data_IF_573380719792
#
_entry.id   IF_573380719792
#
_cell.length_a   1.000
_cell.length_b   1.000
_cell.length_c   1.000
_cell.angle_alpha   90.00
_cell.angle_beta   90.00
_cell.angle_gamma   90.00
#
_symmetry.space_group_name_H-M   'P 1'
#
loop_
_entity.id
_entity.type
_entity.pdbx_description
1 polymer ?
#
# COMPACT_ATOMS: atom_id res chain seq x y z
N UNK A 1 13.47 74.30 -19.85
CA UNK A 1 12.22 73.86 -19.19
C UNK A 1 11.59 72.22 -19.75
N UNK A 2 11.39 72.11 -21.26
CA UNK A 2 11.13 71.13 -21.95
C UNK A 2 12.08 69.88 -21.63
N UNK A 3 13.14 69.96 -21.75
CA UNK A 3 13.79 68.59 -21.16
C UNK A 3 14.04 68.46 -19.91
N UNK A 4 13.66 68.75 -18.73
CA UNK A 4 13.42 68.18 -18.16
C UNK A 4 12.50 68.08 -17.20
N UNK A 5 11.09 68.56 -18.12
CA UNK A 5 9.72 67.86 -17.66
C UNK A 5 9.74 66.34 -18.18
N UNK A 6 10.11 66.27 -19.83
CA UNK A 6 10.44 64.62 -19.89
C UNK A 6 11.63 63.79 -19.22
N UNK A 7 12.26 64.32 -18.97
CA UNK A 7 13.08 63.41 -17.63
C UNK A 7 12.65 62.96 -16.86
N UNK A 8 11.42 63.93 -16.17
CA UNK A 8 10.62 63.78 -14.63
C UNK A 8 9.38 62.62 -15.52
N UNK A 9 9.00 62.79 -16.40
CA UNK A 9 7.96 62.03 -16.78
C UNK A 9 8.77 60.41 -16.95
N UNK A 10 9.45 60.33 -17.31
CA UNK A 10 10.69 59.30 -17.90
C UNK A 10 10.67 58.31 -16.57
N UNK A 11 11.33 59.09 -15.41
CA UNK A 11 11.64 58.50 -13.70
C UNK A 11 10.27 58.16 -13.11
N UNK A 12 9.34 58.90 -13.71
CA UNK A 12 7.98 58.43 -13.09
C UNK A 12 7.29 57.41 -13.78
N UNK A 13 7.29 57.24 -15.00
CA UNK A 13 6.86 55.59 -15.45
C UNK A 13 7.85 55.03 -15.02
N UNK A 14 8.91 54.60 -14.82
CA UNK A 14 10.05 53.91 -14.53
C UNK A 14 9.72 53.32 -13.11
N UNK A 15 9.33 54.21 -12.04
CA UNK A 15 9.28 53.66 -11.01
C UNK A 15 7.75 53.61 -10.84
N UNK A 16 6.63 53.82 -11.52
CA UNK A 16 5.52 52.54 -11.33
C UNK A 16 5.52 51.46 -11.72
N UNK A 17 6.10 51.07 -12.51
CA UNK A 17 6.96 49.86 -13.06
C UNK A 17 7.06 48.51 -12.48
N UNK A 18 7.97 49.26 -11.32
CA UNK A 18 8.22 47.99 -10.34
C UNK A 18 7.48 48.15 -9.04
N UNK A 19 6.49 48.20 -9.05
CA UNK A 19 5.21 47.99 -7.97
C UNK A 19 4.15 46.39 -8.23
N UNK A 20 4.33 46.02 -9.59
CA UNK A 20 3.31 45.34 -9.77
C UNK A 20 3.69 43.84 -9.43
N UNK A 21 4.70 43.46 -8.63
CA UNK A 21 4.46 42.03 -8.26
C UNK A 21 4.10 42.25 -6.80
N UNK A 22 3.05 42.17 -6.49
CA UNK A 22 2.55 41.80 -4.80
C UNK A 22 3.09 39.91 -4.62
N UNK A 23 3.35 40.22 -2.99
CA UNK A 23 3.64 38.92 -2.65
C UNK A 23 2.88 37.95 -3.08
N UNK A 24 1.55 37.73 -3.14
CA UNK A 24 0.78 37.82 -3.48
C UNK A 24 0.84 36.39 -4.79
N UNK A 25 1.19 37.40 -6.12
CA UNK A 25 1.37 36.70 -7.37
C UNK A 25 2.83 35.09 -7.12
N UNK A 26 3.18 35.46 -5.63
CA UNK A 26 4.37 33.94 -5.72
C UNK A 26 3.44 32.89 -4.77
N UNK A 27 2.26 33.29 -4.13
CA UNK A 27 1.44 32.66 -3.26
C UNK A 27 0.69 31.83 -4.55
N UNK A 28 1.09 30.60 -4.68
CA UNK A 28 0.16 29.86 -5.78
C UNK A 28 -0.58 28.81 -4.59
N UNK A 29 -1.67 29.05 -3.94
CA UNK A 29 -2.65 28.05 -3.87
C UNK A 29 -2.58 26.43 -4.04
N UNK A 30 -2.25 25.76 -3.49
CA UNK A 30 -2.50 23.97 -4.42
C UNK A 30 -3.64 23.40 -4.18
N UNK A 31 -4.38 23.90 -5.78
CA UNK A 31 -6.03 23.90 -5.83
C UNK A 31 -5.87 22.24 -6.48
N UNK A 32 -4.77 21.31 -6.13
CA UNK A 32 -4.63 19.76 -6.20
C UNK A 32 -4.29 19.07 -4.83
N UNK A 33 -4.26 19.38 -3.98
CA UNK A 33 -3.73 18.87 -2.96
C UNK A 33 -4.07 19.48 -1.79
N UNK A 34 -4.35 18.62 -0.88
CA UNK A 34 -4.60 19.48 0.94
C UNK A 34 -3.44 20.28 1.41
N UNK A 35 -3.82 21.37 1.72
CA UNK A 35 -2.59 22.13 2.70
C UNK A 35 -1.99 21.15 3.80
N UNK A 36 -0.78 20.99 3.78
CA UNK A 36 -0.11 20.13 4.69
C UNK A 36 -0.19 20.72 6.27
N UNK A 37 -0.15 22.08 5.71
CA UNK A 37 -0.53 22.56 7.34
C UNK A 37 -2.13 23.02 8.21
N UNK A 38 -2.80 23.25 7.30
CA UNK A 38 -4.24 23.37 7.78
C UNK A 38 -5.37 22.24 7.11
N UNK A 39 -4.74 21.31 6.08
CA UNK A 39 -5.67 20.60 5.41
C UNK A 39 -6.17 19.22 6.11
N UNK A 40 -5.50 18.32 7.57
CA UNK A 40 -5.99 17.54 7.95
C UNK A 40 -6.75 17.93 9.21
N UNK A 41 -7.15 19.17 9.74
CA UNK A 41 -7.58 19.93 11.21
C UNK A 41 -9.22 19.50 11.48
N UNK A 42 -9.73 18.41 11.13
CA UNK A 42 -10.75 18.15 11.09
C UNK A 42 -10.91 16.79 11.03
N UNK A 43 -12.06 15.95 12.11
CA UNK A 43 -11.91 14.32 11.66
C UNK A 43 -12.56 13.79 10.24
N UNK A 44 -13.37 14.83 9.79
CA UNK A 44 -13.89 14.39 8.43
C UNK A 44 -12.93 14.53 7.38
N UNK A 45 -11.69 15.80 7.45
CA UNK A 45 -10.62 15.28 6.26
C UNK A 45 -9.56 13.95 6.71
N UNK A 46 -9.22 13.61 8.17
CA UNK A 46 -8.68 12.72 8.53
C UNK A 46 -9.33 11.65 7.96
N UNK A 47 -10.73 11.31 7.90
CA UNK A 47 -10.79 10.08 7.39
C UNK A 47 -10.94 10.28 6.00
N UNK A 48 -10.89 11.29 5.03
CA UNK A 48 -10.80 11.33 3.46
C UNK A 48 -9.06 11.27 3.11
N UNK A 49 -8.31 11.49 4.02
CA UNK A 49 -7.19 11.52 4.11
C UNK A 49 -6.79 9.58 3.98
N UNK A 50 -7.37 9.38 5.01
CA UNK A 50 -7.95 7.63 5.10
C UNK A 50 -8.00 7.01 4.12
N UNK A 51 -9.33 7.51 3.02
CA UNK A 51 -9.40 7.00 1.91
C UNK A 51 -8.61 7.09 1.22
N UNK A 52 -8.24 8.59 0.66
CA UNK A 52 -6.79 8.29 -0.21
C UNK A 52 -5.71 7.75 -0.18
N UNK A 53 -5.66 7.33 1.16
CA UNK A 53 -4.44 6.35 1.80
C UNK A 53 -5.20 4.64 1.12
N UNK A 54 -5.86 4.51 1.23
CA UNK A 54 -6.59 3.20 0.25
C UNK A 54 -6.20 3.13 -0.82
N UNK A 55 -6.12 4.52 -1.67
CA UNK A 55 -6.39 4.89 -2.69
C UNK A 55 -4.85 4.45 -3.42
N UNK A 56 -4.39 5.09 -2.44
CA UNK A 56 -2.35 4.85 -2.95
C UNK A 56 -1.78 3.37 -2.74
N UNK A 57 -2.48 2.56 -1.59
CA UNK A 57 -2.56 1.15 -2.31
C UNK A 57 -3.32 0.37 -3.16
N UNK A 58 -4.09 0.82 -3.59
CA UNK A 58 -4.82 -0.04 -4.24
C UNK A 58 -4.00 0.22 -5.84
N UNK A 59 -3.53 1.79 -5.78
CA UNK A 59 -3.11 1.79 -7.51
C UNK A 59 -2.31 0.92 -7.54
N UNK A 60 -2.42 0.58 -9.06
CA UNK A 60 -1.76 -0.20 -10.05
C UNK A 60 -0.30 -0.46 -9.75
N UNK A 61 0.29 0.52 -9.57
CA UNK A 61 1.95 0.84 -9.31
C UNK A 61 2.44 -0.27 -8.07
N UNK A 62 1.32 -0.43 -7.57
CA UNK A 62 1.91 -1.19 -6.02
C UNK A 62 0.81 -2.26 -5.58
N UNK A 63 0.00 -1.98 -4.43
CA UNK A 63 -0.50 -3.35 -4.36
C UNK A 63 -1.90 -3.73 -5.49
N UNK A 64 -2.35 -2.86 -6.46
CA UNK A 64 -3.49 -3.77 -7.43
C UNK A 64 -2.97 -4.10 -8.52
N UNK A 65 -1.49 -4.07 -8.42
CA UNK A 65 -1.32 -4.92 -9.37
C UNK A 65 0.70 -5.27 -9.45
N UNK A 66 1.42 -4.41 -9.44
CA UNK A 66 3.03 -4.13 -10.15
C UNK A 66 3.53 -5.43 -8.49
N UNK A 67 3.14 -4.83 -7.00
CA UNK A 67 3.76 -5.65 -6.29
C UNK A 67 2.80 -6.91 -5.92
N UNK A 68 2.12 -6.94 -6.52
CA UNK A 68 1.86 -9.10 -6.81
C UNK A 68 2.22 -9.29 -7.66
N UNK A 69 2.46 -8.82 -8.63
CA UNK A 69 2.82 -9.42 -10.09
C UNK A 69 4.78 -9.83 -10.06
N UNK A 70 5.07 -9.21 -9.02
CA UNK A 70 6.60 -9.13 -9.03
C UNK A 70 7.08 -10.12 -8.51
N UNK A 71 5.95 -10.84 -7.16
CA UNK A 71 6.49 -12.08 -6.82
C UNK A 71 6.07 -13.40 -7.62
N UNK A 72 5.22 -13.48 -8.64
CA UNK A 72 4.88 -14.70 -9.14
C UNK A 72 5.55 -14.43 -10.94
N UNK A 73 5.49 -13.56 -11.51
CA UNK A 73 6.86 -13.52 -12.54
C UNK A 73 7.73 -13.68 -12.93
N UNK A 74 8.73 -13.51 -11.76
CA UNK A 74 10.54 -14.28 -12.41
C UNK A 74 10.34 -15.78 -11.70
N UNK A 75 9.31 -16.33 -11.35
CA UNK A 75 9.27 -17.52 -10.84
C UNK A 75 9.67 -18.92 -11.95
N UNK A 76 9.23 -20.08 -11.39
CA UNK A 76 9.33 -21.41 -12.18
C UNK A 76 7.73 -21.21 -12.64
N UNK A 77 7.30 -20.89 -11.46
CA UNK A 77 5.41 -21.25 -11.61
C UNK A 77 4.90 -20.57 -13.25
N UNK A 78 5.91 -19.35 -13.40
CA UNK A 78 4.97 -18.67 -14.45
C UNK A 78 5.49 -18.93 -15.95
N UNK A 79 4.77 -18.75 -16.98
CA UNK A 79 4.87 -18.51 -18.27
C UNK A 79 4.81 -17.70 -18.71
N UNK A 80 5.51 -16.85 -19.50
CA UNK A 80 4.83 -15.66 -20.46
C UNK A 80 6.30 -15.86 -21.54
N UNK A 81 5.23 -15.34 -22.98
CA UNK A 81 5.89 -15.43 -24.59
C UNK A 81 6.23 -14.09 -24.85
N UNK A 82 6.88 -13.23 -24.39
CA UNK A 82 7.83 -12.10 -24.30
C UNK A 82 6.88 -11.51 -25.56
N UNK A 83 5.37 -11.37 -25.84
CA UNK A 83 4.95 -10.75 -26.82
C UNK A 83 5.04 -8.88 -26.78
N UNK A 84 4.45 -8.67 -25.98
CA UNK A 84 3.48 -7.72 -25.50
C UNK A 84 5.12 -6.72 -24.64
N UNK A 85 6.02 -6.99 -24.49
CA UNK A 85 6.73 -6.20 -23.24
C UNK A 85 6.50 -5.86 -22.00
N UNK A 86 5.41 -6.12 -21.41
CA UNK A 86 5.12 -6.48 -19.89
C UNK A 86 6.17 -7.08 -18.81
N UNK A 87 6.63 -6.58 -17.84
CA UNK A 87 7.50 -7.29 -17.29
C UNK A 87 8.77 -8.16 -17.91
N UNK A 88 8.84 -7.96 -18.90
CA UNK A 88 9.89 -8.49 -19.57
C UNK A 88 11.52 -8.71 -18.80
N UNK A 89 11.62 -7.54 -18.24
CA UNK A 89 12.99 -7.69 -17.76
C UNK A 89 13.22 -8.23 -16.66
N UNK A 90 12.05 -8.26 -16.19
CA UNK A 90 11.51 -9.15 -14.33
C UNK A 90 11.87 -10.45 -14.94
N UNK A 91 10.95 -10.74 -15.89
CA UNK A 91 10.93 -12.46 -16.52
C UNK A 91 12.27 -13.17 -16.56
N UNK A 92 12.65 -12.06 -17.44
CA UNK A 92 14.59 -12.85 -18.14
C UNK A 92 15.39 -12.51 -17.59
N UNK A 93 15.23 -11.51 -15.82
CA UNK A 93 16.13 -11.40 -15.17
C UNK A 93 17.16 -10.34 -15.63
N UNK A 94 16.88 -9.70 -16.16
CA UNK A 94 17.90 -8.78 -17.33
C UNK A 94 17.39 -7.12 -17.08
N UNK A 95 16.56 -6.73 -15.66
CA UNK A 95 16.20 -5.90 -15.22
C UNK A 95 17.44 -5.42 -14.25
N UNK A 96 17.15 -4.04 -13.65
CA UNK A 96 18.84 -3.08 -13.27
C UNK A 96 17.89 -1.94 -12.75
N UNK A 97 18.68 -1.23 -11.93
CA UNK A 97 18.46 -0.25 -10.70
C UNK A 97 17.20 0.88 -11.47
N UNK A 98 17.38 0.79 -12.65
CA UNK A 98 16.39 1.86 -13.63
C UNK A 98 15.19 1.64 -14.00
N UNK A 99 14.92 0.11 -13.81
CA UNK A 99 13.39 -0.55 -13.90
C UNK A 99 12.50 -0.05 -13.17
N UNK A 100 11.52 0.70 -14.05
CA UNK A 100 9.99 1.28 -14.17
C UNK A 100 9.13 0.44 -12.95
N UNK A 101 9.05 -0.48 -13.26
CA UNK A 101 8.13 -1.94 -12.59
C UNK A 101 8.94 -1.30 -10.94
N UNK A 102 10.19 -1.75 -10.94
CA UNK A 102 10.63 -1.59 -9.22
C UNK A 102 10.69 0.00 -8.65
N UNK A 103 11.10 0.63 -9.86
CA UNK A 103 11.06 1.87 -9.22
C UNK A 103 9.76 2.72 -9.01
N UNK A 104 8.39 2.22 -9.13
CA UNK A 104 7.33 2.49 -9.76
C UNK A 104 6.35 1.57 -7.99
N UNK A 105 7.09 0.55 -7.86
CA UNK A 105 6.41 0.00 -6.56
C UNK A 105 6.84 0.52 -5.49
N UNK A 106 8.32 1.17 -5.32
CA UNK A 106 9.47 1.98 -4.27
C UNK A 106 8.37 2.99 -4.32
N UNK A 107 8.30 4.00 -4.86
CA UNK A 107 7.28 5.21 -5.25
C UNK A 107 5.82 5.54 -4.33
N UNK A 108 5.38 4.13 -4.75
CA UNK A 108 4.08 4.39 -4.49
C UNK A 108 3.80 3.41 -3.07
N UNK A 109 4.98 2.57 -2.80
CA UNK A 109 4.80 1.78 -1.25
C UNK A 109 5.14 2.94 -0.30
N UNK A 110 5.80 3.93 -0.56
CA UNK A 110 6.09 4.81 -0.04
C UNK A 110 5.56 6.11 0.22
N UNK A 111 5.04 6.57 -0.64
CA UNK A 111 3.69 7.44 -0.50
C UNK A 111 2.38 6.65 0.27
N UNK A 112 2.11 5.48 -0.06
CA UNK A 112 0.83 5.08 1.02
C UNK A 112 1.39 4.53 2.67
N UNK A 113 3.25 4.36 2.81
CA UNK A 113 3.44 4.27 4.14
C UNK A 113 3.41 5.81 4.51
N UNK A 114 3.61 6.85 3.77
CA UNK A 114 3.78 8.56 4.59
C UNK A 114 2.31 8.95 4.55
N UNK A 115 1.51 8.82 3.57
CA UNK A 115 0.32 8.93 4.10
C UNK A 115 -0.44 8.62 5.49
N UNK A 116 -0.14 7.17 5.17
CA UNK A 116 -0.40 6.75 6.56
C UNK A 116 -0.38 7.26 7.76
N UNK A 117 0.92 7.74 7.82
CA UNK A 117 2.13 8.62 9.21
C UNK A 117 1.12 9.45 9.26
N UNK A 118 0.90 10.17 8.17
CA UNK A 118 0.38 12.18 7.91
C UNK A 118 -1.03 11.55 8.46
N UNK A 119 -2.19 10.45 8.43
CA UNK A 119 -3.35 10.59 9.13
C UNK A 119 -2.94 9.66 10.56
N UNK A 120 -2.31 9.10 11.28
CA UNK A 120 -1.84 9.12 12.26
C UNK A 120 -1.51 10.15 12.81
N UNK A 121 -0.08 11.08 12.75
CA UNK A 121 -0.48 12.09 13.32
C UNK A 121 -1.37 13.26 13.50
N UNK A 122 -2.04 13.49 12.30
CA UNK A 122 -3.59 14.38 11.97
C UNK A 122 -4.27 13.66 13.21
N UNK A 123 -4.35 12.20 13.39
CA UNK A 123 -5.57 11.87 14.36
C UNK A 123 -5.06 12.30 15.97
N UNK A 124 -3.67 11.94 15.90
CA UNK A 124 -3.55 12.45 17.25
C UNK A 124 -3.34 13.73 17.99
N UNK A 125 -3.10 14.82 17.04
CA UNK A 125 -3.19 16.41 17.00
C UNK A 125 -4.93 16.76 17.27
N UNK A 126 -5.67 15.76 16.45
CA UNK A 126 -7.39 16.15 17.08
C UNK A 126 -7.79 15.28 18.70
N UNK A 127 -6.85 13.95 18.68
CA UNK A 127 -7.83 13.20 19.81
C UNK A 127 -8.00 14.36 21.44
N UNK A 128 -7.37 14.51 21.63
CA UNK A 128 -7.48 15.72 23.20
C UNK A 128 -8.51 16.64 23.38
N UNK A 129 -8.62 17.29 21.98
CA UNK A 129 -9.81 18.28 21.75
C UNK A 129 -11.06 17.63 21.80
N UNK A 130 -10.83 16.14 20.96
CA UNK A 130 -12.07 15.77 20.27
C UNK A 130 -13.35 15.30 21.46
N UNK A 131 -14.73 15.38 20.78
CA UNK A 131 -15.54 14.29 21.88
C UNK A 131 -15.73 12.90 21.93
N UNK A 132 -16.12 12.39 22.68
CA UNK A 132 -16.02 10.81 22.89
C UNK A 132 -16.38 10.14 21.71
N UNK A 133 -17.47 10.19 20.53
CA UNK A 133 -18.05 10.35 19.47
C UNK A 133 -16.81 10.12 18.69
N UNK A 134 -15.76 11.21 18.43
CA UNK A 134 -14.76 11.90 17.42
C UNK A 134 -13.55 10.53 17.81
N UNK A 135 -13.59 10.54 19.34
CA UNK A 135 -12.21 9.93 19.82
C UNK A 135 -12.22 8.66 19.43
N UNK A 136 -13.66 8.20 18.93
CA UNK A 136 -13.63 6.32 18.49
C UNK A 136 -13.73 6.41 17.20
N UNK A 137 -13.75 7.42 16.47
CA UNK A 137 -13.41 7.21 15.22
C UNK A 137 -12.00 7.76 15.08
N UNK A 138 -11.76 8.54 15.61
CA UNK A 138 -10.06 9.16 15.23
C UNK A 138 -9.00 7.85 15.65
N UNK A 139 -9.31 6.75 16.78
CA UNK A 139 -8.79 5.47 17.22
C UNK A 139 -9.28 4.83 16.24
N UNK A 140 -10.05 4.38 15.46
CA UNK A 140 -10.78 3.84 14.60
C UNK A 140 -9.32 4.14 12.95
N UNK A 141 -9.81 5.31 13.00
CA UNK A 141 -8.61 5.68 12.22
C UNK A 141 -6.99 5.72 12.10
N UNK A 142 -6.45 5.62 13.28
CA UNK A 142 -5.30 5.60 13.44
C UNK A 142 -5.18 4.05 13.77
N UNK A 143 -6.14 3.29 13.74
CA UNK A 143 -6.07 1.81 13.45
C UNK A 143 -5.17 0.94 12.16
N UNK A 144 -6.56 1.65 11.33
CA UNK A 144 -6.29 1.09 9.94
C UNK A 144 -5.00 2.43 9.28
N UNK A 145 -4.71 2.89 9.49
CA UNK A 145 -3.66 3.79 9.16
C UNK A 145 -2.25 3.02 9.77
N UNK A 146 -2.22 2.65 10.70
CA UNK A 146 -1.22 2.02 11.40
C UNK A 146 -0.94 0.25 10.34
N UNK A 147 -1.83 0.12 9.98
CA UNK A 147 -2.53 -1.36 9.89
C UNK A 147 -2.04 -0.99 8.10
N UNK A 148 -2.58 0.07 7.76
CA UNK A 148 -2.02 0.45 6.06
C UNK A 148 -0.41 0.67 5.84
N UNK A 149 0.02 0.91 6.76
CA UNK A 149 1.64 1.68 6.99
C UNK A 149 2.26 0.25 7.21
N UNK A 150 2.25 -0.90 7.91
CA UNK A 150 2.54 -1.63 8.28
C UNK A 150 2.50 -2.35 7.52
N UNK A 151 1.40 -2.76 6.34
CA UNK A 151 1.42 -3.60 5.40
C UNK A 151 2.38 -2.98 4.31
N UNK A 152 2.00 -1.49 3.76
CA UNK A 152 3.05 -1.08 2.95
C UNK A 152 4.29 -1.34 3.00
N UNK A 153 4.69 -1.09 4.37
CA UNK A 153 6.15 -1.53 4.35
C UNK A 153 6.61 -2.95 4.61
N UNK A 154 5.31 -3.96 4.95
CA UNK A 154 6.01 -5.34 4.87
C UNK A 154 5.95 -5.76 3.43
N UNK A 155 4.87 -5.02 2.32
CA UNK A 155 5.80 -5.63 0.77
C UNK A 155 7.02 -4.77 0.55
N UNK A 156 6.93 -3.72 1.02
CA UNK A 156 8.31 -3.06 0.51
C UNK A 156 9.53 -3.84 0.62
N UNK A 157 9.32 -4.63 2.11
CA UNK A 157 10.77 -5.73 2.76
C UNK A 157 10.49 -6.45 2.46
N UNK A 158 9.56 -7.10 1.77
CA UNK A 158 9.84 -8.42 0.63
C UNK A 158 10.13 -8.35 -0.52
N UNK A 159 9.94 -6.93 -1.38
CA UNK A 159 10.73 -7.16 -2.98
C UNK A 159 11.71 -6.41 -2.58
N UNK A 160 12.28 -5.55 -1.75
CA UNK A 160 13.68 -4.86 -1.17
C UNK A 160 14.59 -5.01 -0.95
N UNK A 161 13.87 -6.23 0.30
CA UNK A 161 14.81 -6.55 1.64
C UNK A 161 15.15 -8.03 1.49
N UNK A 162 16.12 -8.74 1.93
CA UNK A 162 16.92 -10.00 1.93
C UNK A 162 15.68 -10.46 2.76
N UNK A 163 15.77 -11.52 2.43
CA UNK A 163 14.96 -12.79 3.03
C UNK A 163 15.31 -12.96 4.71
N UNK A 164 14.68 -12.87 5.64
CA UNK A 164 15.20 -12.33 6.92
C UNK A 164 16.21 -14.16 7.45
N UNK A 165 15.50 -15.16 7.19
CA UNK A 165 16.02 -15.92 7.29
C UNK A 165 16.52 -17.37 5.95
N UNK A 166 17.25 -17.64 5.65
CA UNK A 166 17.73 -18.69 4.62
C UNK A 166 17.95 -19.87 4.83
N UNK A 167 17.39 -20.68 4.75
CA UNK A 167 18.23 -22.44 5.16
C UNK A 167 18.83 -22.17 6.70
N UNK A 168 17.83 -21.42 7.44
CA UNK A 168 18.69 -21.58 9.06
C UNK A 168 19.62 -20.41 8.95
N UNK A 169 20.30 -19.87 8.07
CA UNK A 169 20.77 -18.61 8.28
C UNK A 169 20.27 -17.28 8.23
N UNK A 170 20.95 -16.06 9.15
CA UNK A 170 20.35 -15.15 9.42
C UNK A 170 20.68 -13.95 8.60
N UNK A 171 20.08 -13.34 8.33
CA UNK A 171 20.51 -11.94 7.57
C UNK A 171 19.54 -10.59 8.03
N UNK A 172 19.20 -10.98 9.36
CA UNK A 172 18.33 -9.37 9.92
C UNK A 172 19.40 -8.07 10.37
N UNK A 173 20.82 -8.70 9.73
CA UNK A 173 21.77 -7.29 9.88
C UNK A 173 21.93 -6.66 8.32
N UNK A 174 21.19 -7.62 6.71
CA UNK A 174 21.32 -6.99 5.79
C UNK A 174 20.34 -5.75 5.87
N UNK A 175 20.24 -5.11 4.63
CA UNK A 175 19.89 -4.00 4.36
C UNK A 175 18.28 -4.22 4.07
N UNK A 176 17.58 -3.63 4.77
CA UNK A 176 15.65 -3.97 4.50
C UNK A 176 15.26 -2.37 3.76
N UNK A 177 14.52 -1.41 4.28
CA UNK A 177 14.12 -0.23 3.89
C UNK A 177 14.32 0.66 4.64
N UNK A 178 13.60 1.73 3.76
CA UNK A 178 13.81 3.15 4.56
C UNK A 178 12.05 2.72 5.92
N UNK A 179 12.49 2.98 7.06
CA UNK A 179 11.43 2.82 7.76
C UNK A 179 10.78 4.18 8.06
N UNK A 180 9.42 4.21 7.58
CA UNK A 180 8.40 5.32 8.30
C UNK A 180 7.74 5.58 8.95
N UNK A 181 7.91 5.97 10.45
CA UNK A 181 7.56 5.84 11.46
C UNK A 181 7.12 7.11 11.69
N UNK A 182 6.95 8.27 10.81
CA UNK A 182 6.47 9.72 10.91
C UNK A 182 6.56 10.35 9.72
N UNK A 183 5.74 11.28 9.29
CA UNK A 183 5.42 11.67 7.99
C UNK A 183 6.87 12.32 7.68
N UNK A 184 7.65 12.38 6.56
CA UNK A 184 8.49 12.64 5.87
C UNK A 184 8.54 14.01 5.09
N UNK A 185 9.44 15.28 5.40
CA UNK A 185 9.71 16.44 4.63
C UNK A 185 10.25 16.26 3.27
N UNK A 186 9.26 16.55 2.20
CA UNK A 186 10.30 16.67 0.84
C UNK A 186 11.70 16.65 0.90
N UNK A 187 12.64 16.43 0.11
CA UNK A 187 13.86 15.84 0.03
C UNK A 187 14.58 15.91 1.45
N UNK A 188 13.83 15.11 1.95
CA UNK A 188 14.90 14.79 3.40
C UNK A 188 15.70 13.62 2.99
N UNK A 189 17.25 13.39 2.72
CA UNK A 189 17.89 12.31 2.67
C UNK A 189 17.57 11.02 3.84
N UNK A 190 17.12 10.11 3.70
CA UNK A 190 17.25 8.95 4.85
C UNK A 190 18.22 7.82 4.28
N UNK A 191 18.55 7.10 4.92
CA UNK A 191 19.39 5.47 4.94
C UNK A 191 18.11 4.55 5.00
N UNK A 192 18.50 3.44 4.61
CA UNK A 192 17.36 1.92 4.80
C UNK A 192 18.34 1.63 6.16
N UNK A 193 17.18 1.21 6.68
CA UNK A 193 17.59 0.72 8.22
C UNK A 193 17.92 -1.23 7.58
N UNK A 194 17.63 -1.94 8.90
CA UNK A 194 18.66 -3.31 8.44
C UNK A 194 17.02 -3.91 7.97
N UNK A 195 16.87 -4.93 7.79
CA UNK A 195 15.73 -6.05 7.59
C UNK A 195 15.12 -6.46 8.77
N UNK A 196 16.23 -6.35 9.82
CA UNK A 196 15.61 -7.12 11.19
C UNK A 196 14.42 -5.72 11.74
N UNK A 197 15.18 -4.78 12.07
CA UNK A 197 14.75 -3.11 12.34
C UNK A 197 13.27 -2.87 11.21
N UNK A 198 13.70 -2.93 10.02
CA UNK A 198 12.59 -3.27 9.22
C UNK A 198 11.00 -4.23 9.95
N UNK A 199 11.19 -5.27 9.73
CA UNK A 199 10.44 -6.09 10.56
C UNK A 199 9.88 -5.76 11.89
N UNK A 200 10.69 -5.00 12.89
CA UNK A 200 10.30 -4.93 14.21
C UNK A 200 9.78 -3.53 13.86
N UNK A 201 9.53 -2.72 12.50
CA UNK A 201 8.83 -1.31 12.63
C UNK A 201 7.37 -1.80 12.68
N UNK A 202 6.94 -3.04 11.26
CA UNK A 202 6.31 -3.63 10.85
C UNK A 202 5.18 -4.20 12.01
N UNK A 203 6.03 -4.89 12.61
CA UNK A 203 4.99 -5.47 13.48
C UNK A 203 4.67 -4.06 14.42
N UNK A 204 5.51 -3.70 15.05
CA UNK A 204 5.08 -2.83 16.12
C UNK A 204 3.76 -1.42 15.68
N UNK A 205 3.54 -1.33 14.35
CA UNK A 205 2.68 -0.82 13.80
C UNK A 205 1.25 -1.78 13.43
N UNK A 206 1.75 -2.96 13.37
CA UNK A 206 0.28 -4.06 13.25
C UNK A 206 -0.15 -4.14 14.80
N UNK A 207 0.82 -4.19 15.83
CA UNK A 207 0.24 -4.18 17.08
C UNK A 207 -0.62 -3.29 17.81
N UNK A 208 -0.02 -1.72 17.30
CA UNK A 208 -0.76 -0.64 17.29
C UNK A 208 -1.78 -0.37 16.74
N UNK A 209 -2.26 -0.65 15.38
CA UNK A 209 -3.20 -1.18 14.86
C UNK A 209 -4.09 -1.93 15.66
N UNK A 210 -3.75 -3.50 15.92
CA UNK A 210 -4.70 -3.80 17.47
C UNK A 210 -5.46 -2.99 18.51
N UNK A 211 -4.32 -2.14 19.49
CA UNK A 211 -4.34 -1.51 19.96
C UNK A 211 -5.73 -0.27 20.52
N UNK A 212 -5.23 -0.02 18.85
CA UNK A 212 -5.74 1.55 18.71
C UNK A 212 -7.71 0.69 18.28
N UNK A 213 -7.83 -0.27 17.44
CA UNK A 213 -9.11 -1.15 17.34
C UNK A 213 -9.96 -1.12 18.87
N UNK A 214 -8.85 -1.98 19.68
CA UNK A 214 -9.56 -2.17 20.81
C UNK A 214 -10.00 -0.75 21.67
N UNK A 215 -9.18 0.16 21.33
CA UNK A 215 -9.90 1.60 21.81
C UNK A 215 -10.74 2.31 21.15
N UNK A 216 -10.86 2.05 20.07
CA UNK A 216 -12.35 1.74 19.52
C UNK A 216 -13.44 0.91 19.61
N UNK A 217 -13.41 0.15 20.49
CA UNK A 217 -14.35 -0.98 20.36
C UNK A 217 -15.23 -1.58 19.62
N UNK A 218 -14.44 -1.08 17.92
CA UNK A 218 -14.90 -1.79 16.90
C UNK A 218 -14.20 -1.40 16.05
N UNK A 219 -14.32 -2.14 14.44
CA UNK A 219 -13.88 -1.64 13.07
C UNK A 219 -14.70 -1.71 12.58
N UNK A 220 -14.44 -1.34 11.12
CA UNK A 220 -15.67 -0.56 10.05
C UNK A 220 -16.52 -2.05 9.78
N UNK A 221 -16.39 -3.26 9.82
CA UNK A 221 -16.80 -4.52 9.58
C UNK A 221 -16.82 -4.69 8.24
N UNK A 222 -16.36 -4.14 7.22
CA UNK A 222 -16.32 -3.94 5.52
C UNK A 222 -15.21 -4.07 4.57
N UNK A 223 -15.12 -5.48 4.37
CA UNK A 223 -13.93 -5.89 3.70
C UNK A 223 -12.67 -4.94 2.96
N UNK A 224 -13.35 -4.00 1.95
CA UNK A 224 -12.34 -3.13 2.02
C UNK A 224 -11.73 -2.21 2.81
N UNK A 225 -11.77 -2.49 3.68
CA UNK A 225 -10.91 -1.75 4.85
C UNK A 225 -10.51 -3.01 6.04
N UNK A 226 -9.03 -2.47 6.17
CA UNK A 226 -8.25 -3.36 6.96
C UNK A 226 -8.97 -3.16 8.27
N UNK A 227 -9.39 -4.42 8.93
CA UNK A 227 -10.15 -4.47 10.24
C UNK A 227 -9.16 -5.61 11.36
N UNK A 228 -9.88 -5.71 12.15
CA UNK A 228 -8.71 -6.86 13.48
C UNK A 228 -8.77 -8.06 13.08
N UNK A 229 -9.27 -8.29 11.97
CA UNK A 229 -9.53 -9.91 11.46
C UNK A 229 -7.76 -9.97 10.24
N UNK A 230 -8.59 -9.07 9.62
CA UNK A 230 -7.04 -8.91 8.75
C UNK A 230 -5.81 -8.15 9.14
N UNK A 231 -5.52 -7.10 10.15
CA UNK A 231 -4.60 -6.95 11.06
C UNK A 231 -4.07 -8.55 11.55
N UNK A 232 -4.74 -9.04 12.59
CA UNK A 232 -4.26 -10.28 12.83
C UNK A 232 -3.61 -11.23 11.96
N UNK A 233 -4.20 -11.67 10.67
CA UNK A 233 -3.45 -12.14 9.50
C UNK A 233 -2.29 -11.43 8.86
N UNK A 234 -2.39 -10.23 8.99
CA UNK A 234 -1.09 -9.34 8.41
C UNK A 234 -0.16 -10.08 9.42
N UNK A 235 -0.03 -10.07 11.00
CA UNK A 235 0.98 -10.47 11.87
C UNK A 235 1.32 -11.49 11.77
N UNK A 236 0.09 -12.84 11.59
CA UNK A 236 0.74 -14.19 11.31
C UNK A 236 1.31 -14.31 10.35
N UNK A 237 1.48 -13.75 8.91
CA UNK A 237 2.19 -13.50 7.86
C UNK A 237 3.46 -13.27 8.63
N UNK A 238 3.81 -11.80 9.16
CA UNK A 238 4.87 -11.35 9.20
C UNK A 238 5.70 -12.05 10.38
N UNK A 239 5.47 -12.35 10.87
CA UNK A 239 5.53 -13.94 12.31
C UNK A 239 6.18 -15.32 11.09
N UNK A 240 5.56 -15.65 10.06
CA UNK A 240 5.92 -16.93 9.41
C UNK A 240 7.04 -16.26 8.16
N UNK A 241 7.20 -15.63 8.03
CA UNK A 241 8.75 -14.76 7.25
C UNK A 241 9.72 -15.16 8.29
N UNK A 242 9.52 -14.56 9.56
CA UNK A 242 10.45 -14.53 10.88
C UNK A 242 10.72 -15.90 11.26
N UNK A 243 10.04 -16.94 10.96
CA UNK A 243 9.85 -18.60 11.46
C UNK A 243 9.45 -18.82 12.57
N UNK A 244 8.72 -17.85 13.43
CA UNK A 244 8.38 -17.51 14.43
C UNK A 244 6.94 -18.35 14.61
N UNK A 245 6.78 -19.58 14.59
CA UNK A 245 5.66 -19.96 14.57
C UNK A 245 4.78 -20.36 15.20
N UNK A 246 4.78 -20.16 16.12
CA UNK A 246 4.23 -20.37 17.59
C UNK A 246 3.37 -18.75 17.77
N UNK A 247 3.98 -17.40 17.43
CA UNK A 247 2.94 -16.45 17.42
C UNK A 247 2.74 -16.27 16.17
N UNK A 248 3.01 -17.10 14.82
CA UNK A 248 2.32 -17.26 13.42
C UNK A 248 1.24 -17.84 13.64
N UNK A 249 1.17 -19.27 14.17
CA UNK A 249 0.07 -19.78 14.72
C UNK A 249 -1.21 -18.82 15.29
N UNK A 250 -0.32 -18.47 16.74
CA UNK A 250 -1.57 -17.22 17.65
C UNK A 250 -2.64 -16.35 16.95
N UNK A 251 -1.96 -15.42 15.90
CA UNK A 251 -2.42 -14.54 15.48
C UNK A 251 -2.93 -14.91 14.15
N UNK A 252 -2.51 -16.21 13.59
CA UNK A 252 -3.51 -16.69 12.21
C UNK A 252 -4.72 -17.18 13.01
N UNK A 253 -5.05 -17.88 14.15
CA UNK A 253 -6.14 -18.63 15.32
C UNK A 253 -7.00 -17.21 15.32
N UNK A 254 -6.15 -16.16 15.84
CA UNK A 254 -7.07 -14.82 16.40
C UNK A 254 -8.14 -14.64 15.09
N UNK A 255 -7.01 -14.26 14.08
CA UNK A 255 -7.46 -13.63 12.56
C UNK A 255 -8.86 -14.98 12.62
N UNK A 256 -9.06 -15.98 12.39
CA UNK A 256 -10.06 -16.72 12.17
C UNK A 256 -10.96 -16.51 12.89
N UNK A 257 -10.42 -16.24 14.31
CA UNK A 257 -11.84 -16.34 15.34
C UNK A 257 -12.72 -14.92 14.84
N UNK A 258 -11.67 -13.88 14.82
CA UNK A 258 -12.58 -12.66 15.31
C UNK A 258 -13.19 -12.37 13.31
N UNK A 259 -12.75 -12.74 12.31
CA UNK A 259 -13.31 -13.28 11.09
C UNK A 259 -14.65 -14.09 11.14
N UNK A 260 -14.86 -15.25 11.84
CA UNK A 260 -16.01 -15.98 11.97
C UNK A 260 -15.74 -17.34 11.13
N UNK A 261 -14.56 -17.27 10.62
CA UNK A 261 -14.32 -18.55 10.03
C UNK A 261 -13.83 -19.57 10.75
N UNK A 262 -14.54 -20.77 10.61
CA UNK A 262 -14.84 -21.87 11.41
C UNK A 262 -14.26 -23.04 10.58
N UNK A 263 -14.29 -23.33 9.29
CA UNK A 263 -14.04 -24.34 8.12
C UNK A 263 -13.65 -23.64 7.14
N UNK A 264 -12.82 -23.77 6.17
CA UNK A 264 -12.17 -23.59 4.72
C UNK A 264 -12.74 -24.73 3.97
N UNK A 265 -13.06 -23.71 2.82
CA UNK A 265 -13.77 -24.40 1.70
C UNK A 265 -13.01 -25.36 1.18
N UNK A 266 -13.48 -27.23 1.14
CA UNK A 266 -12.65 -27.92 0.50
C UNK A 266 -13.71 -28.92 -0.41
N UNK A 267 -14.65 -27.97 -1.11
CA UNK A 267 -15.38 -28.82 -2.25
C UNK A 267 -15.06 -27.80 -3.17
N UNK A 268 -14.55 -28.93 -4.45
CA UNK A 268 -14.33 -28.10 -5.60
C UNK A 268 -15.00 -26.72 -6.25
N UNK A 269 -16.28 -27.20 -6.13
CA UNK A 269 -17.22 -26.40 -7.02
C UNK A 269 -17.57 -24.96 -5.82
N UNK A 270 -17.45 -24.83 -4.80
CA UNK A 270 -17.51 -23.97 -3.57
C UNK A 270 -16.26 -22.98 -3.71
N UNK A 271 -15.22 -23.96 -3.95
CA UNK A 271 -13.64 -23.21 -4.21
C UNK A 271 -13.64 -22.51 -5.35
N UNK A 272 -14.26 -22.99 -6.50
CA UNK A 272 -13.93 -22.01 -7.52
C UNK A 272 -15.37 -20.81 -7.37
N UNK A 273 -16.59 -21.14 -6.36
CA UNK A 273 -17.07 -20.06 -6.24
C UNK A 273 -16.52 -18.96 -5.40
N UNK A 274 -15.69 -19.11 -4.46
CA UNK A 274 -14.94 -18.28 -3.83
C UNK A 274 -14.47 -17.18 -5.35
N UNK A 275 -13.92 -17.38 -6.14
CA UNK A 275 -13.82 -16.49 -6.90
C UNK A 275 -14.30 -15.83 -8.12
N UNK A 276 -15.91 -15.96 -8.02
CA UNK A 276 -16.67 -15.67 -8.95
C UNK A 276 -17.47 -14.12 -8.03
N UNK A 277 -17.11 -13.95 -6.77
CA UNK A 277 -17.55 -12.35 -6.36
C UNK A 277 -16.82 -11.48 -7.25
N UNK A 278 -16.89 -10.41 -7.18
CA UNK A 278 -16.22 -9.59 -8.09
C UNK A 278 -15.72 -8.15 -6.77
N UNK A 279 -16.36 -8.58 -5.52
CA UNK A 279 -15.82 -7.76 -4.16
C UNK A 279 -14.99 -8.59 -3.43
N UNK A 280 -15.75 -10.02 -2.91
CA UNK A 280 -14.67 -10.69 -1.70
C UNK A 280 -15.64 -12.02 -1.92
N UNK A 281 -14.90 -13.19 -1.13
CA UNK A 281 -15.43 -13.95 -0.84
C UNK A 281 -15.74 -14.57 0.59
N UNK A 282 -15.94 -15.92 1.20
CA UNK A 282 -16.16 -16.57 2.29
C UNK A 282 -15.28 -16.68 3.65
N UNK A 283 -14.33 -16.66 2.95
CA UNK A 283 -12.53 -16.35 3.28
C UNK A 283 -11.81 -15.34 3.42
N UNK A 284 -12.22 -13.94 2.73
CA UNK A 284 -11.28 -13.30 2.83
C UNK A 284 -11.70 -12.56 3.85
N UNK A 285 -10.25 -11.99 4.37
CA UNK A 285 -10.19 -10.73 5.48
C UNK A 285 -10.01 -9.42 5.04
N UNK A 286 -9.73 -8.89 3.92
CA UNK A 286 -9.25 -7.93 3.16
C UNK A 286 -8.86 -8.37 1.88
N UNK A 287 -9.81 -7.03 0.99
CA UNK A 287 -10.49 -7.43 -0.38
C UNK A 287 -10.12 -5.64 -1.05
N UNK A 288 -9.00 -5.64 -1.76
CA UNK A 288 -9.76 -4.42 -2.65
C UNK A 288 -10.74 -4.83 -3.57
N UNK A 289 -11.65 -3.67 -3.06
CA UNK A 289 -13.05 -3.71 -4.41
C UNK A 289 -12.52 -3.65 -5.82
N UNK A 290 -12.38 -4.51 -6.40
CA UNK A 290 -12.27 -4.11 -8.07
C UNK A 290 -13.68 -4.05 -8.37
N UNK A 291 -14.35 -2.94 -9.50
CA UNK A 291 -15.20 -3.31 -10.23
C UNK A 291 -15.73 -2.55 -11.69
N UNK A 292 -16.84 -2.65 -12.28
CA UNK A 292 -16.72 -1.97 -13.31
C UNK A 292 -16.98 -0.51 -13.87
N UNK A 293 -16.61 0.03 -12.60
CA UNK A 293 -15.87 1.66 -12.68
C UNK A 293 -15.22 2.16 -11.68
N UNK A 294 -14.33 1.01 -11.16
CA UNK A 294 -13.07 1.05 -9.83
C UNK A 294 -12.05 -0.16 -10.32
N UNK A 295 -11.78 -0.38 -11.29
CA UNK A 295 -10.65 -0.75 -12.09
C UNK A 295 -9.43 -0.10 -12.33
N UNK A 296 -8.26 -0.21 -12.92
CA UNK A 296 -7.59 -0.01 -13.56
C UNK A 296 -6.89 -0.62 -15.33
N UNK A 297 -8.23 -0.92 -15.47
CA UNK A 297 -8.23 -1.24 -17.22
C UNK A 297 -7.17 -2.05 -17.61
N UNK A 298 -6.45 -1.88 -18.72
CA UNK A 298 -5.14 -2.36 -19.20
C UNK A 298 -3.81 -2.51 -17.86
N UNK A 299 -4.10 -1.73 -16.76
CA UNK A 299 -3.30 -1.68 -15.55
C UNK A 299 -3.45 -3.41 -14.94
N UNK A 300 -4.73 -3.65 -14.85
CA UNK A 300 -5.55 -4.43 -13.97
C UNK A 300 -4.84 -5.57 -13.91
N UNK A 301 -4.53 -6.15 -12.69
CA UNK A 301 -3.05 -8.01 -12.31
C UNK A 301 -4.40 -8.59 -13.15
N UNK A 302 -5.17 -8.61 -13.10
CA UNK A 302 -5.86 -9.85 -14.31
C UNK A 302 -5.42 -9.82 -15.80
N UNK A 303 -5.36 -8.48 -15.96
CA UNK A 303 -5.12 -8.23 -17.51
C UNK A 303 -3.66 -8.32 -18.20
N UNK A 304 -2.88 -8.73 -17.20
CA UNK A 304 -1.40 -9.52 -17.27
C UNK A 304 -1.85 -11.13 -17.90
N UNK A 305 -2.77 -11.70 -16.78
CA UNK A 305 -2.74 -13.47 -17.05
C UNK A 305 -4.03 -13.47 -18.20
N UNK A 306 -5.05 -12.60 -18.56
CA UNK A 306 -5.49 -12.84 -19.97
C UNK A 306 -5.18 -12.05 -20.88
N UNK A 307 -4.87 -11.06 -21.14
CA UNK A 307 -4.90 -10.36 -22.70
C UNK A 307 -2.77 -10.28 -22.87
N UNK A 308 -2.35 -10.05 -21.80
CA UNK A 308 -1.05 -9.72 -22.05
C UNK A 308 -0.21 -11.39 -21.77
N UNK A 309 -1.01 -12.15 -21.77
CA UNK A 309 -0.83 -13.80 -22.10
C UNK A 309 0.58 -14.59 -20.77
N UNK A 310 0.13 -14.05 -19.87
CA UNK A 310 0.65 -14.57 -18.39
C UNK A 310 0.25 -16.02 -18.47
N UNK A 311 0.59 -17.03 -18.22
CA UNK A 311 -0.39 -18.64 -17.72
C UNK A 311 0.54 -19.05 -16.65
N UNK A 312 -0.01 -19.98 -16.13
CA UNK A 312 0.66 -21.04 -15.35
C UNK A 312 1.76 -22.33 -16.42
N UNK A 313 3.00 -22.09 -15.55
CA UNK A 313 4.09 -23.04 -16.35
C UNK A 313 3.49 -23.95 -16.31
N UNK A 314 4.00 -25.05 -17.24
CA UNK A 314 4.51 -26.05 -17.62
C UNK A 314 4.26 -27.35 -16.41
N UNK A 315 5.80 -26.40 -15.69
CA UNK A 315 5.57 -27.08 -13.94
C UNK A 315 4.64 -26.71 -13.28
N UNK A 316 4.78 -25.71 -12.80
CA UNK A 316 2.93 -25.68 -11.92
C UNK A 316 2.18 -26.68 -12.36
N UNK A 317 1.58 -26.77 -14.11
CA UNK A 317 0.65 -27.56 -14.10
C UNK A 317 0.26 -28.90 -13.67
N UNK A 318 2.17 -29.51 -14.43
CA UNK A 318 2.78 -30.73 -13.75
C UNK A 318 2.22 -31.16 -12.45
N UNK A 319 2.49 -30.24 -11.60
CA UNK A 319 2.56 -30.73 -10.19
C UNK A 319 0.94 -31.41 -9.51
N UNK A 320 -0.14 -30.48 -10.30
CA UNK A 320 -1.39 -30.36 -10.23
C UNK A 320 -2.12 -31.68 -11.03
N UNK A 321 -1.66 -32.29 -12.03
CA UNK A 321 -2.03 -33.36 -13.12
C UNK A 321 -2.11 -34.65 -12.46
N UNK A 322 -2.21 -34.57 -11.26
CA UNK A 322 -2.20 -36.28 -10.96
C UNK A 322 -4.17 -36.79 -10.20
N UNK A 323 -4.41 -35.87 -10.54
CA UNK A 323 -5.92 -36.53 -11.16
C UNK A 323 -6.99 -35.93 -12.54
N UNK A 324 -7.99 -36.54 -13.13
CA UNK A 324 -8.35 -35.72 -14.22
C UNK A 324 -9.30 -34.59 -14.38
N UNK A 325 -9.37 -34.28 -12.90
CA UNK A 325 -10.30 -33.51 -12.86
C UNK A 325 -9.89 -32.06 -12.48
N UNK A 326 -8.48 -31.38 -12.71
CA UNK A 326 -8.26 -30.47 -12.60
C UNK A 326 -8.29 -29.59 -13.69
N UNK A 327 -8.08 -29.90 -14.78
CA UNK A 327 -8.02 -29.64 -16.12
C UNK A 327 -8.91 -28.31 -16.31
N UNK A 328 -9.88 -28.35 -15.68
CA UNK A 328 -10.95 -27.57 -15.90
C UNK A 328 -11.17 -26.54 -15.00
N UNK A 329 -10.22 -26.39 -13.62
CA UNK A 329 -9.68 -25.13 -12.82
C UNK A 329 -9.15 -23.68 -13.26
N UNK A 330 -7.93 -24.39 -14.39
CA UNK A 330 -6.69 -23.13 -15.11
C UNK A 330 -7.50 -23.11 -16.54
N UNK A 331 -8.18 -23.44 -17.25
CA UNK A 331 -8.61 -23.24 -18.84
C UNK A 331 -9.84 -22.52 -18.74
N UNK A 332 -10.60 -21.84 -17.77
CA UNK A 332 -11.64 -20.91 -18.21
C UNK A 332 -11.57 -19.61 -17.67
#
# INVERSE_FOLDING_TARGET
>A
MKKYILNAIAIFTFATGLSSCGDSFLETDNYKGVDLEGGLNTVTNVSTALNGTYYQLFYYAFAGNYALAIGDIPTDITYWNTKTGHFDGIYTYTFTDTDTYLKSIWEYGYKTADNAARVIQASQALYNNASDDEKTELNMYMAEAYALRGYAQLLLTNIYGHQIKVNGQDFSSELGIVIIDQPKEALTKISRSTVGESYEAIINDLKNALSHFEAAGKDRGELQYLGKAATNGLLARTYLYLENWDEARNYAEQALKIAGITTLTNDANAYKALYNSEISNSESMFALAITNTTNWSANSYGTLWSTYNFSPSPKLISMYVFTTDYYSIFYR
#
